data_IF_384221012390
#
_entry.id   IF_384221012390
#
_cell.length_a   1.000
_cell.length_b   1.000
_cell.length_c   1.000
_cell.angle_alpha   90.00
_cell.angle_beta   90.00
_cell.angle_gamma   90.00
#
_symmetry.space_group_name_H-M   'P 1'
#
loop_
_entity.id
_entity.type
_entity.pdbx_description
1 polymer ?
#
# COMPACT_ATOMS: atom_id res chain seq x y z
N UNK A 1 -11.16 -2.73 31.97
CA UNK A 1 -10.98 -4.34 30.51
C UNK A 1 -11.50 -3.94 29.37
N UNK A 2 -10.50 -4.09 28.14
CA UNK A 2 -10.71 -3.71 26.80
C UNK A 2 -11.07 -5.03 26.11
N UNK A 3 -12.54 -5.24 25.97
CA UNK A 3 -12.92 -6.14 25.23
C UNK A 3 -11.71 -6.39 23.70
N UNK A 4 -11.17 -7.06 24.05
CA UNK A 4 -10.65 -7.40 22.62
C UNK A 4 -11.68 -7.82 21.58
N UNK A 5 -12.53 -7.13 20.98
CA UNK A 5 -13.64 -7.76 19.86
C UNK A 5 -12.29 -8.49 18.60
N UNK A 6 -12.22 -9.70 18.62
CA UNK A 6 -11.98 -10.57 18.03
C UNK A 6 -11.87 -10.49 16.47
N UNK A 7 -12.21 -9.42 15.57
CA UNK A 7 -12.83 -9.02 14.66
C UNK A 7 -12.35 -9.95 13.39
N UNK A 8 -12.98 -11.13 12.99
CA UNK A 8 -11.96 -11.53 11.63
C UNK A 8 -11.88 -11.08 10.67
N UNK A 9 -11.39 -10.03 10.41
CA UNK A 9 -10.96 -8.62 9.26
C UNK A 9 -10.54 -10.20 8.13
N UNK A 10 -11.35 -10.16 6.74
CA UNK A 10 -10.96 -10.95 5.99
C UNK A 10 -10.00 -9.84 5.30
N UNK A 11 -8.75 -10.04 5.47
CA UNK A 11 -7.53 -9.56 4.78
C UNK A 11 -7.42 -9.26 3.75
N UNK A 12 -7.93 -10.66 2.49
CA UNK A 12 -7.68 -10.89 1.41
C UNK A 12 -8.63 -9.87 0.96
N UNK A 13 -9.82 -9.94 1.40
CA UNK A 13 -10.91 -8.43 0.56
C UNK A 13 -10.42 -7.60 0.75
N UNK A 14 -9.49 -6.82 1.94
CA UNK A 14 -9.17 -5.71 2.13
C UNK A 14 -7.98 -5.17 0.92
N UNK A 15 -7.42 -5.87 0.77
CA UNK A 15 -6.69 -5.94 -0.49
C UNK A 15 -6.50 -6.04 -1.69
N UNK A 16 -7.59 -6.88 -1.66
CA UNK A 16 -8.52 -6.71 -3.30
C UNK A 16 -9.60 -5.44 -3.53
N UNK A 17 -10.05 -5.08 -2.29
CA UNK A 17 -10.91 -3.76 -2.09
C UNK A 17 -9.50 -2.47 -2.83
N UNK A 18 -8.95 -2.22 -2.08
CA UNK A 18 -7.31 -1.35 -2.32
C UNK A 18 -6.78 -1.40 -3.45
N UNK A 19 -6.46 -2.69 -3.75
CA UNK A 19 -5.96 -2.76 -5.23
C UNK A 19 -6.59 -2.40 -5.99
N UNK A 20 -8.27 -2.62 -6.33
CA UNK A 20 -8.95 -1.88 -7.21
C UNK A 20 -9.26 -0.69 -6.57
N UNK A 21 -9.47 -0.06 -5.83
CA UNK A 21 -9.49 1.75 -5.51
C UNK A 21 -7.91 2.22 -6.01
N UNK A 22 -6.79 2.09 -5.67
CA UNK A 22 -5.92 2.00 -6.13
C UNK A 22 -5.80 2.13 -7.41
N UNK A 23 -6.04 1.06 -8.18
CA UNK A 23 -5.88 0.72 -9.99
C UNK A 23 -6.73 1.76 -10.18
N UNK A 24 -7.67 1.89 -10.07
CA UNK A 24 -8.72 3.38 -10.70
C UNK A 24 -8.08 4.61 -10.49
N UNK A 25 -7.51 5.08 -8.96
CA UNK A 25 -7.47 6.50 -9.00
C UNK A 25 -5.98 6.68 -9.21
N UNK A 26 -5.22 6.10 -10.08
CA UNK A 26 -3.50 6.11 -9.89
C UNK A 26 -3.33 5.74 -11.55
N UNK A 27 -3.99 4.43 -11.80
CA UNK A 27 -3.87 3.68 -12.80
C UNK A 27 -4.33 3.78 -14.04
N UNK A 28 -5.48 3.73 -14.10
CA UNK A 28 -6.89 3.86 -14.89
C UNK A 28 -7.18 5.18 -14.96
N UNK A 29 -7.06 6.10 -14.38
CA UNK A 29 -7.60 7.52 -14.23
C UNK A 29 -6.48 8.39 -15.10
N UNK A 30 -7.19 9.34 -15.82
CA UNK A 30 -6.38 10.52 -16.43
C UNK A 30 -5.70 10.98 -15.79
N UNK A 31 -4.52 11.40 -16.17
CA UNK A 31 -3.11 12.11 -15.29
C UNK A 31 -3.81 13.65 -14.58
N UNK A 32 -4.62 14.23 -14.87
CA UNK A 32 -4.85 15.09 -14.21
C UNK A 32 -5.83 15.14 -13.53
N UNK A 33 -6.85 14.02 -13.28
CA UNK A 33 -7.76 13.44 -11.92
C UNK A 33 -6.34 12.28 -11.01
N UNK A 34 -5.42 11.86 -11.24
CA UNK A 34 -4.74 11.27 -10.57
C UNK A 34 -3.26 12.40 -9.95
N UNK A 35 -3.03 13.37 -10.62
CA UNK A 35 -1.68 14.02 -10.19
C UNK A 35 -2.26 15.22 -8.53
N UNK A 36 -3.57 15.43 -8.94
CA UNK A 36 -3.94 16.14 -7.83
C UNK A 36 -3.80 15.52 -6.45
N UNK A 37 -4.49 14.16 -6.58
CA UNK A 37 -4.55 13.05 -5.14
C UNK A 37 -3.17 12.94 -5.13
N UNK A 38 -2.00 12.69 -6.25
CA UNK A 38 -0.56 12.49 -5.55
C UNK A 38 -0.27 13.85 -4.86
N UNK A 39 -0.37 14.64 -5.25
CA UNK A 39 0.43 15.96 -4.87
C UNK A 39 -0.36 16.39 -3.54
N UNK A 40 -1.39 16.11 -3.11
CA UNK A 40 -1.99 15.75 -1.76
C UNK A 40 -1.50 14.77 -0.61
N UNK A 41 -1.31 13.78 -0.81
CA UNK A 41 -0.75 12.47 -0.16
C UNK A 41 0.99 13.20 -0.05
N UNK A 42 1.62 13.26 -1.10
CA UNK A 42 3.11 13.65 -0.97
C UNK A 42 3.18 14.89 -0.47
N UNK A 43 2.02 15.22 -0.05
CA UNK A 43 2.25 16.27 1.05
C UNK A 43 1.84 16.39 2.34
N UNK A 44 2.00 14.89 2.53
CA UNK A 44 1.69 14.33 3.73
C UNK A 44 0.29 14.28 4.58
N UNK A 45 -0.86 14.78 3.41
CA UNK A 45 -1.89 14.93 3.70
C UNK A 45 -3.16 13.26 3.28
N UNK A 46 -3.71 12.90 4.91
CA UNK A 46 -4.55 11.68 4.34
C UNK A 46 -5.16 12.06 3.50
N UNK A 47 -5.39 11.42 2.33
CA UNK A 47 -6.43 11.49 1.30
C UNK A 47 -7.75 10.54 1.68
N UNK A 48 -8.74 10.98 1.58
CA UNK A 48 -10.25 9.97 2.20
C UNK A 48 -10.08 9.22 0.67
N UNK A 49 -10.65 8.07 0.97
CA UNK A 49 -11.07 7.09 -0.16
C UNK A 49 -12.26 6.80 -0.10
N UNK A 50 -13.73 7.10 1.10
CA UNK A 50 -15.02 6.97 0.91
C UNK A 50 -14.66 5.98 2.20
N UNK A 51 -15.88 5.62 2.51
CA UNK A 51 -16.61 3.97 3.44
C UNK A 51 -16.64 2.74 3.27
N UNK A 52 -15.88 1.91 3.82
CA UNK A 52 -16.67 0.37 3.78
C UNK A 52 -17.54 -0.07 4.76
N UNK A 53 -18.15 -1.09 4.07
CA UNK A 53 -18.43 -1.83 5.66
C UNK A 53 -17.90 -2.89 5.54
N UNK A 54 -17.15 -3.17 6.52
CA UNK A 54 -16.87 -4.55 7.32
C UNK A 54 -17.47 -5.45 7.93
N UNK A 55 -17.50 -6.75 7.52
CA UNK A 55 -18.21 -7.56 8.01
C UNK A 55 -20.34 -7.00 7.94
N UNK A 56 -20.93 -6.81 7.18
CA UNK A 56 -21.73 -5.60 6.82
C UNK A 56 -22.39 -5.35 8.41
N UNK A 57 -21.47 -4.78 9.54
CA UNK A 57 -21.85 -4.11 10.70
C UNK A 57 -21.00 -3.05 10.96
N UNK A 58 -20.03 -2.79 10.39
CA UNK A 58 -18.92 -1.95 10.77
C UNK A 58 -18.76 -0.90 9.66
N UNK A 59 -19.15 0.40 9.98
CA UNK A 59 -18.95 1.08 8.73
C UNK A 59 -17.59 1.92 9.13
N UNK A 60 -16.44 1.64 8.06
CA UNK A 60 -15.08 2.08 8.34
C UNK A 60 -15.10 3.62 6.80
N UNK A 61 -14.42 4.51 7.57
CA UNK A 61 -13.44 5.36 6.53
C UNK A 61 -12.38 4.63 6.42
N UNK A 62 -11.94 5.14 5.08
CA UNK A 62 -10.92 4.43 4.59
C UNK A 62 -9.95 5.64 4.10
N UNK A 63 -8.54 5.88 4.67
CA UNK A 63 -7.73 7.03 4.31
C UNK A 63 -6.52 6.53 3.56
N UNK A 64 -5.79 7.18 2.60
CA UNK A 64 -4.57 6.72 1.46
C UNK A 64 -3.67 7.69 2.26
N UNK A 65 -2.17 7.47 2.61
CA UNK A 65 -1.04 7.98 3.57
C UNK A 65 -0.18 7.39 2.23
N UNK A 66 1.07 8.23 2.39
CA UNK A 66 2.54 8.30 1.54
C UNK A 66 3.42 8.77 2.13
N UNK A 67 4.41 7.76 2.71
CA UNK A 67 5.45 8.32 3.38
C UNK A 67 6.81 7.71 2.55
N UNK A 68 7.25 8.58 1.48
CA UNK A 68 8.33 8.74 0.52
C UNK A 68 10.13 9.19 0.83
N UNK A 69 10.02 9.36 2.61
CA UNK A 69 11.78 9.53 3.63
C UNK A 69 12.40 8.63 2.74
N UNK A 70 12.21 7.60 2.64
CA UNK A 70 13.07 6.97 2.37
C UNK A 70 13.31 6.40 0.63
N UNK A 71 12.95 7.27 0.20
CA UNK A 71 13.20 8.01 -1.14
C UNK A 71 14.61 8.13 -1.50
N UNK A 72 15.12 7.37 -3.03
CA UNK A 72 16.66 7.67 -3.09
C UNK A 72 16.71 8.02 -4.72
N UNK A 73 17.72 8.88 -4.69
CA UNK A 73 17.60 10.07 -5.86
C UNK A 73 17.21 11.14 -6.26
N UNK A 74 16.94 11.59 -6.78
CA UNK A 74 16.55 12.70 -7.19
C UNK A 74 15.29 12.43 -8.23
N UNK A 75 14.14 13.38 -8.25
CA UNK A 75 13.10 12.95 -9.23
C UNK A 75 11.73 12.06 -8.59
N UNK A 76 11.65 12.01 -7.29
CA UNK A 76 10.59 11.43 -6.78
C UNK A 76 9.35 12.23 -7.30
N UNK A 77 8.01 11.45 -8.67
CA UNK A 77 7.40 12.30 -9.14
C UNK A 77 5.89 11.80 -9.15
N UNK A 78 4.89 11.56 -10.17
CA UNK A 78 3.79 10.93 -10.07
C UNK A 78 4.40 9.75 -10.93
N UNK A 79 5.17 9.89 -11.97
CA UNK A 79 5.41 8.78 -12.97
C UNK A 79 6.21 7.52 -12.12
N UNK A 80 6.88 8.06 -11.34
CA UNK A 80 8.01 7.02 -10.70
C UNK A 80 7.04 6.34 -9.33
N UNK A 81 6.28 7.40 -8.51
CA UNK A 81 4.95 6.47 -7.56
C UNK A 81 4.64 5.54 -8.37
N UNK A 82 3.80 6.01 -9.61
CA UNK A 82 2.75 5.17 -10.43
C UNK A 82 3.50 4.11 -10.97
N UNK A 83 4.71 3.91 -11.28
CA UNK A 83 5.70 2.74 -11.66
C UNK A 83 5.50 1.90 -10.14
N UNK A 84 6.27 2.42 -8.97
CA UNK A 84 5.99 1.48 -7.84
C UNK A 84 4.84 1.16 -7.28
N UNK A 85 3.98 1.37 -7.77
CA UNK A 85 2.32 1.13 -7.08
C UNK A 85 1.91 -0.23 -8.63
N UNK A 86 2.43 -0.04 -9.81
CA UNK A 86 2.00 -0.95 -10.18
C UNK A 86 2.61 -2.35 -10.11
N UNK A 87 4.01 -2.11 -9.35
CA UNK A 87 5.01 -3.57 -8.99
C UNK A 87 3.97 -3.80 -7.80
N UNK A 88 3.49 -3.62 -6.66
CA UNK A 88 2.75 -4.40 -5.54
C UNK A 88 1.54 -4.51 -6.68
N UNK A 89 0.65 -3.76 -7.19
CA UNK A 89 -0.63 -4.18 -7.90
C UNK A 89 -0.48 -5.38 -8.71
N UNK A 90 0.29 -5.26 -9.67
CA UNK A 90 0.64 -6.60 -10.31
C UNK A 90 1.02 -7.96 -9.07
N UNK A 91 1.78 -7.69 -8.40
CA UNK A 91 2.44 -8.87 -7.56
C UNK A 91 0.93 -9.47 -7.10
N UNK A 92 -0.34 -8.29 -6.33
CA UNK A 92 -1.66 -8.41 -5.79
C UNK A 92 -2.61 -9.26 -6.65
N UNK A 93 -2.49 -8.95 -7.68
CA UNK A 93 -2.91 -9.68 -8.78
C UNK A 93 -2.90 -10.80 -8.85
N UNK A 94 -1.65 -10.96 -9.22
CA UNK A 94 -0.98 -12.29 -9.53
C UNK A 94 -0.89 -13.35 -8.81
N UNK A 95 -0.95 -12.96 -7.50
CA UNK A 95 -1.26 -13.78 -5.98
C UNK A 95 -2.74 -14.48 -5.72
N UNK A 96 -3.49 -13.37 -6.08
CA UNK A 96 -4.75 -13.63 -5.68
C UNK A 96 -5.47 -14.27 -7.07
N UNK A 97 -4.75 -14.49 -8.57
CA UNK A 97 -5.32 -15.25 -9.38
C UNK A 97 -4.57 -16.35 -9.73
N UNK A 98 -3.62 -16.46 -8.89
CA UNK A 98 -3.23 -18.14 -8.33
C UNK A 98 -3.54 -18.63 -7.31
N UNK A 99 -4.33 -18.01 -6.18
CA UNK A 99 -4.84 -18.26 -5.38
C UNK A 99 -4.04 -18.36 -4.14
N UNK A 100 -2.39 -17.84 -4.12
CA UNK A 100 -1.19 -17.78 -3.21
C UNK A 100 -1.35 -17.15 -2.12
N UNK A 101 -0.85 -17.25 -1.23
CA UNK A 101 -0.65 -16.29 -0.02
C UNK A 101 -0.38 -15.22 -0.38
N UNK A 102 -0.44 -14.26 0.31
CA UNK A 102 -0.11 -12.84 -0.07
C UNK A 102 0.73 -12.04 0.45
N UNK A 103 1.42 -12.86 0.88
CA UNK A 103 2.74 -12.66 2.37
C UNK A 103 2.22 -11.47 3.37
N UNK A 104 1.30 -11.95 3.92
CA UNK A 104 0.67 -10.73 4.90
C UNK A 104 1.60 -11.03 6.20
N UNK A 105 1.89 -9.80 6.92
CA UNK A 105 2.66 -9.54 8.01
C UNK A 105 1.84 -9.36 8.98
N UNK A 106 1.84 -9.47 10.28
CA UNK A 106 0.48 -8.30 11.13
C UNK A 106 1.56 -8.21 12.29
N UNK A 107 1.75 -6.84 12.79
CA UNK A 107 2.35 -6.63 13.76
C UNK A 107 0.90 -6.92 15.37
N UNK A 108 2.05 -6.41 16.48
CA UNK A 108 1.37 -6.74 17.64
C UNK A 108 0.44 -5.81 17.86
N UNK A 109 0.43 -4.44 17.16
CA UNK A 109 0.15 -3.05 16.97
C UNK A 109 -1.19 -3.25 16.02
N UNK A 110 -0.98 -3.83 15.35
CA UNK A 110 -2.64 -4.29 14.15
C UNK A 110 -2.00 -3.14 13.17
N UNK A 111 -0.81 -3.29 12.86
CA UNK A 111 -0.29 -3.00 12.01
C UNK A 111 -0.12 -4.33 10.63
N UNK A 112 -0.74 -4.06 9.48
CA UNK A 112 -0.49 -5.39 8.78
C UNK A 112 0.39 -4.78 7.43
N UNK A 113 1.16 -5.17 7.20
CA UNK A 113 1.82 -5.33 6.27
C UNK A 113 2.08 -6.17 4.84
N UNK A 114 1.85 -5.67 3.49
CA UNK A 114 1.71 -6.68 2.53
C UNK A 114 3.67 -6.53 1.93
N UNK A 115 3.81 -8.02 2.28
CA UNK A 115 5.03 -8.20 1.74
C UNK A 115 5.37 -8.43 0.13
N UNK A 116 4.41 -7.51 -0.61
CA UNK A 116 4.64 -7.49 -1.92
C UNK A 116 5.18 -6.01 -2.79
N UNK A 117 6.27 -5.83 -2.58
CA UNK A 117 7.64 -5.05 -2.95
C UNK A 117 7.15 -4.24 -4.29
N UNK A 118 6.51 -2.99 -4.75
CA UNK A 118 6.76 -2.68 -6.04
C UNK A 118 7.75 -1.57 -6.10
N UNK A 119 9.01 -2.35 -6.66
CA UNK A 119 10.37 -2.00 -7.21
C UNK A 119 10.98 -1.26 -8.43
N UNK A 120 11.01 -0.02 -8.16
CA UNK A 120 12.01 0.20 -9.32
C UNK A 120 12.99 1.37 -9.02
N UNK A 121 13.48 0.90 -10.65
CA UNK A 121 15.31 1.60 -10.55
C UNK A 121 15.37 3.07 -11.27
N UNK A 122 15.88 3.89 -10.47
CA UNK A 122 16.03 5.01 -11.28
C UNK A 122 17.44 5.28 -11.00
N UNK A 123 18.00 5.61 -12.26
CA UNK A 123 19.58 5.51 -12.49
C UNK A 123 20.19 4.50 -11.89
N UNK A 124 21.23 4.96 -10.89
CA UNK A 124 22.11 3.51 -10.27
C UNK A 124 21.35 3.30 -8.53
N UNK A 125 19.96 3.82 -8.22
CA UNK A 125 18.84 4.04 -7.28
C UNK A 125 17.64 3.02 -7.58
N UNK A 126 17.89 1.77 -6.53
CA UNK A 126 17.38 1.26 -6.41
C UNK A 126 16.38 2.21 -5.00
N UNK A 127 15.08 1.74 -5.44
CA UNK A 127 13.85 2.32 -4.77
C UNK A 127 12.81 1.19 -4.69
N UNK A 128 12.27 1.46 -3.19
CA UNK A 128 11.57 -0.19 -2.76
C UNK A 128 10.17 0.77 -1.74
N UNK A 129 8.96 0.50 -2.97
CA UNK A 129 7.62 1.14 -2.13
C UNK A 129 6.80 -0.77 -1.63
N UNK A 130 6.43 -0.22 -0.33
CA UNK A 130 5.50 -1.44 0.12
C UNK A 130 3.98 -0.54 0.40
N UNK A 131 3.25 -1.42 0.44
CA UNK A 131 1.83 -1.17 1.31
C UNK A 131 1.62 -1.63 3.17
N UNK A 132 0.88 -0.91 3.81
CA UNK A 132 0.16 -1.16 4.78
C UNK A 132 -1.11 -0.89 5.03
N UNK A 133 -1.44 -1.53 6.09
CA UNK A 133 -2.94 -1.43 6.70
C UNK A 133 -2.95 -0.74 8.25
N UNK A 134 -3.40 0.14 8.75
CA UNK A 134 -3.22 0.30 9.77
C UNK A 134 -4.60 0.52 10.59
N UNK A 135 -5.28 -0.51 11.05
CA UNK A 135 -6.55 -0.73 11.38
C UNK A 135 -7.04 -0.34 12.86
N UNK A 136 -6.01 0.61 13.72
CA UNK A 136 -6.12 0.91 14.79
C UNK A 136 -7.14 1.05 15.55
N UNK A 137 -8.24 1.74 15.09
CA UNK A 137 -9.68 1.69 15.83
C UNK A 137 -11.23 1.09 14.87
N UNK A 138 -10.88 0.61 13.98
CA UNK A 138 -11.60 -0.62 13.20
C UNK A 138 -12.70 0.58 12.37
N UNK A 139 -12.89 1.58 12.86
CA UNK A 139 -13.92 2.59 12.36
C UNK A 139 -12.85 3.73 11.35
N UNK A 140 -11.85 3.32 11.31
CA UNK A 140 -10.93 4.44 10.59
C UNK A 140 -9.51 3.26 10.01
N UNK A 141 -9.67 2.98 8.92
CA UNK A 141 -8.50 2.05 8.00
C UNK A 141 -7.31 3.04 7.48
N UNK A 142 -6.17 3.46 7.75
CA UNK A 142 -5.42 3.82 7.09
C UNK A 142 -4.62 2.70 6.19
N UNK A 143 -4.39 3.59 4.82
CA UNK A 143 -3.76 2.65 3.78
C UNK A 143 -2.43 3.77 4.09
N UNK A 144 -1.20 2.48 4.21
CA UNK A 144 0.10 3.30 4.18
C UNK A 144 0.87 3.26 3.01
N UNK A 145 0.96 3.79 1.86
CA UNK A 145 2.13 3.32 0.52
C UNK A 145 3.77 3.91 1.35
N UNK A 146 4.61 3.31 1.22
CA UNK A 146 5.83 3.29 1.66
C UNK A 146 6.87 2.87 1.13
N UNK A 147 8.42 4.11 0.69
CA UNK A 147 9.33 3.67 0.82
C UNK A 147 9.89 3.49 1.55
N UNK A 148 10.50 2.72 1.41
CA UNK A 148 11.87 1.60 2.60
C UNK A 148 13.06 1.04 2.06
N UNK A 149 13.81 1.21 3.25
CA UNK A 149 15.22 1.11 2.62
C UNK A 149 15.50 -0.57 1.74
N UNK A 150 15.99 -0.15 0.51
CA UNK A 150 16.32 -1.10 -0.42
C UNK A 150 17.40 -2.76 -0.28
N UNK A 151 18.01 -2.07 0.88
CA UNK A 151 18.90 -3.22 1.42
C UNK A 151 18.49 -4.67 2.07
N UNK A 152 17.00 -4.39 2.31
CA UNK A 152 16.39 -5.38 2.76
C UNK A 152 15.59 -6.21 1.62
N UNK A 153 15.65 -5.80 0.32
CA UNK A 153 14.96 -6.38 -0.45
C UNK A 153 16.06 -6.67 -1.32
N UNK A 154 17.14 -6.56 -1.72
CA UNK A 154 18.45 -6.89 -2.42
C UNK A 154 18.62 -8.72 -1.94
N UNK A 155 18.18 -9.02 -2.86
CA UNK A 155 18.39 -10.89 -3.25
C UNK A 155 20.00 -10.60 -2.47
N UNK A 156 20.20 -11.73 -1.79
CA UNK A 156 21.16 -11.85 -0.63
C UNK A 156 22.36 -12.27 -2.51
N UNK A 157 23.45 -11.71 -2.45
CA UNK A 157 24.22 -11.92 -3.39
C UNK A 157 24.75 -13.36 -2.93
N UNK A 158 24.91 -14.12 -3.49
CA UNK A 158 25.42 -15.54 -3.71
C UNK A 158 26.67 -15.06 -3.66
N UNK A 159 27.54 -14.10 -3.06
CA UNK A 159 29.44 -14.20 -3.34
C UNK A 159 29.83 -15.60 -3.42
N UNK A 160 29.80 -16.01 -5.07
CA UNK A 160 30.96 -16.97 -5.14
C UNK A 160 32.40 -16.57 -5.00
#
# INVERSE_FOLDING_TARGET
>A
MTDKQNIDINLVELVNLTAKILDQLFIRAPKDKAKPVFKDIKQGKAFPLGTVTLQELIESTISLDLDYSEFRGPGFNFDAFALALRGILGQVSQKLQTKTDLNIMTSEQGTILLNLPGMIQIGEQLNVMVMAFDLGALKNISIKLMFVEPDQYKPEGKSE
#
